data_IF_015594196243
#
_entry.id   IF_015594196243
#
_cell.length_a   1.000
_cell.length_b   1.000
_cell.length_c   1.000
_cell.angle_alpha   90.00
_cell.angle_beta   90.00
_cell.angle_gamma   90.00
#
_symmetry.space_group_name_H-M   'P 1'
#
loop_
_entity.id
_entity.type
_entity.pdbx_description
1 polymer ?
#
# COMPACT_ATOMS: atom_id res chain seq x y z
N UNK A 1 5.97 7.92 23.33
CA UNK A 1 4.89 8.01 22.71
C UNK A 1 5.61 7.79 21.32
N UNK A 2 4.90 7.05 20.30
CA UNK A 2 5.03 6.79 18.73
C UNK A 2 4.98 8.14 18.25
N UNK A 3 5.12 8.72 17.18
CA UNK A 3 5.34 9.20 16.61
C UNK A 3 4.36 9.19 15.43
N UNK A 4 4.45 8.15 14.93
CA UNK A 4 3.99 7.26 13.60
C UNK A 4 4.00 6.01 13.88
N UNK A 5 2.70 5.55 13.33
CA UNK A 5 2.71 3.80 13.08
C UNK A 5 2.54 3.99 12.09
N UNK A 6 2.94 2.44 11.87
CA UNK A 6 2.93 1.70 9.96
C UNK A 6 2.17 0.60 10.08
N UNK A 7 1.27 0.39 9.13
CA UNK A 7 0.72 -0.71 9.37
C UNK A 7 0.45 -1.59 8.08
N UNK A 8 0.20 -2.54 7.98
CA UNK A 8 -0.82 -3.72 6.80
C UNK A 8 -1.94 -2.34 6.49
N UNK A 9 -2.54 -2.87 5.49
CA UNK A 9 -3.85 -2.39 4.85
C UNK A 9 -5.44 -2.81 6.11
N UNK A 10 -5.02 -3.66 6.46
CA UNK A 10 -6.19 -4.16 7.49
C UNK A 10 -7.08 -2.93 8.43
N UNK A 11 -8.03 -2.99 8.28
CA UNK A 11 -8.95 -2.18 8.58
C UNK A 11 -8.60 -2.33 10.69
N UNK A 12 -8.66 -3.62 11.13
CA UNK A 12 -8.77 -3.87 12.60
C UNK A 12 -7.36 -3.47 12.89
N UNK A 13 -5.85 -3.90 12.39
CA UNK A 13 -4.90 -2.68 13.04
C UNK A 13 -4.83 -1.63 13.01
N UNK A 14 -5.46 -0.71 11.98
CA UNK A 14 -5.70 0.40 11.81
C UNK A 14 -6.27 1.41 13.19
N UNK A 15 -7.72 0.83 13.18
CA UNK A 15 -8.48 1.19 14.09
C UNK A 15 -8.22 1.35 14.95
N UNK A 16 -7.51 0.22 15.92
CA UNK A 16 -6.30 -0.21 17.00
C UNK A 16 -5.64 0.48 17.34
N UNK A 17 -4.57 0.75 16.45
CA UNK A 17 -3.69 1.99 16.70
C UNK A 17 -3.97 3.01 16.73
N UNK A 18 -4.89 3.58 16.00
CA UNK A 18 -5.54 5.24 15.69
C UNK A 18 -5.63 4.96 17.11
N UNK A 19 -6.70 4.06 18.09
CA UNK A 19 -7.33 4.32 19.27
C UNK A 19 -6.62 4.36 20.46
N UNK A 20 -5.62 3.96 20.34
CA UNK A 20 -4.50 3.00 21.11
C UNK A 20 -3.52 4.40 21.11
N UNK A 21 -2.98 5.39 19.49
CA UNK A 21 -2.38 5.92 19.81
C UNK A 21 -2.61 7.14 19.03
N UNK A 22 -3.65 8.26 18.91
CA UNK A 22 -4.31 9.17 18.05
C UNK A 22 -3.77 10.55 17.79
N UNK A 23 -2.52 10.81 18.59
CA UNK A 23 -1.74 11.36 18.12
C UNK A 23 -0.69 11.27 17.09
N UNK A 24 -0.13 9.74 16.93
CA UNK A 24 0.04 8.70 16.29
C UNK A 24 0.02 9.29 14.73
N UNK A 25 1.00 9.75 13.64
CA UNK A 25 0.31 9.23 12.04
C UNK A 25 0.19 8.27 12.20
N UNK A 26 -0.57 7.97 10.77
CA UNK A 26 -1.10 6.23 10.74
C UNK A 26 -0.24 6.55 9.15
N UNK A 27 0.08 5.37 8.88
CA UNK A 27 0.72 5.06 7.51
C UNK A 27 0.57 3.48 7.34
N UNK A 28 0.43 3.53 5.75
CA UNK A 28 0.31 2.06 5.62
C UNK A 28 2.01 1.52 4.67
N UNK A 29 2.03 0.06 5.38
CA UNK A 29 3.57 -0.34 4.64
C UNK A 29 3.27 -0.32 3.21
N UNK A 30 4.74 0.22 2.39
CA UNK A 30 4.59 0.03 1.22
C UNK A 30 4.80 -0.79 1.01
N UNK A 31 5.74 -1.90 1.46
CA UNK A 31 5.75 -3.64 1.28
C UNK A 31 4.39 -4.27 1.24
N UNK A 32 3.01 -3.97 2.13
CA UNK A 32 2.12 -4.44 1.72
C UNK A 32 0.85 -3.79 0.99
N UNK A 33 1.11 -2.68 0.67
CA UNK A 33 0.94 -2.05 -0.80
C UNK A 33 1.22 -2.56 -2.20
N UNK A 34 2.57 -3.13 -2.06
CA UNK A 34 2.72 -4.07 -3.34
C UNK A 34 2.63 -5.21 -3.17
N UNK A 35 2.23 -5.98 -2.37
CA UNK A 35 2.01 -7.24 -2.15
C UNK A 35 0.52 -7.40 -2.28
N UNK A 36 -0.56 -6.66 -2.05
CA UNK A 36 -1.94 -6.86 -2.19
C UNK A 36 -1.86 -6.34 -3.69
N UNK A 37 -1.00 -5.58 -4.33
CA UNK A 37 -1.81 -4.95 -5.54
C UNK A 37 -1.13 -6.23 -6.81
N UNK A 38 -0.21 -6.97 -6.19
CA UNK A 38 0.84 -8.03 -7.00
C UNK A 38 -0.78 -9.34 -6.96
N UNK A 39 -0.86 -9.50 -5.34
CA UNK A 39 -1.89 -10.49 -5.25
C UNK A 39 -3.19 -10.35 -6.56
N UNK A 40 -3.84 -8.65 -6.38
CA UNK A 40 -4.61 -8.18 -7.31
C UNK A 40 -4.88 -8.69 -8.57
N UNK A 41 -3.07 -8.47 -9.36
CA UNK A 41 -2.81 -8.66 -10.61
C UNK A 41 -2.80 -10.20 -10.86
N UNK A 42 -2.41 -11.11 -9.85
CA UNK A 42 -2.69 -12.78 -10.32
C UNK A 42 -4.02 -12.83 -10.43
N UNK A 43 -4.95 -12.59 -8.89
CA UNK A 43 -6.10 -13.23 -8.96
C UNK A 43 -6.86 -12.57 -10.66
N UNK A 44 -6.67 -11.73 -10.82
CA UNK A 44 -7.14 -11.10 -12.40
C UNK A 44 -6.76 -12.12 -13.58
N UNK A 45 -5.72 -12.48 -12.88
CA UNK A 45 -4.98 -13.63 -14.40
C UNK A 45 -4.14 -13.03 -15.31
N UNK A 46 -3.89 -11.30 -14.62
CA UNK A 46 -3.03 -10.78 -15.29
C UNK A 46 -1.62 -10.72 -15.18
N UNK A 47 -0.71 -11.91 -14.67
CA UNK A 47 0.48 -12.09 -14.33
C UNK A 47 1.24 -12.62 -15.77
N UNK A 48 0.78 -13.26 -16.35
CA UNK A 48 1.42 -13.79 -17.92
C UNK A 48 1.31 -12.01 -19.06
N UNK A 49 0.02 -11.35 -18.91
CA UNK A 49 0.12 -10.47 -19.41
C UNK A 49 1.51 -9.24 -18.70
N UNK A 50 1.57 -8.89 -17.82
CA UNK A 50 2.72 -8.10 -17.15
C UNK A 50 3.85 -8.76 -17.64
N UNK A 51 4.36 -9.98 -17.30
CA UNK A 51 5.58 -10.24 -18.06
C UNK A 51 5.82 -10.29 -19.57
N UNK A 52 4.81 -10.50 -20.32
CA UNK A 52 5.24 -10.76 -21.85
C UNK A 52 4.92 -8.87 -22.35
N UNK A 53 4.29 -7.89 -21.91
CA UNK A 53 3.59 -7.10 -22.03
C UNK A 53 4.33 -5.97 -21.70
N UNK A 54 5.22 -5.01 -22.04
CA UNK A 54 5.97 -3.71 -21.42
C UNK A 54 4.62 -2.75 -21.24
N UNK A 55 4.47 -2.34 -22.34
CA UNK A 55 3.44 -1.29 -21.42
C UNK A 55 2.36 -1.52 -20.72
N UNK A 56 1.85 -2.60 -20.57
CA UNK A 56 1.16 -2.91 -19.23
C UNK A 56 1.51 -3.37 -18.02
N UNK A 57 3.27 -3.30 -18.56
CA UNK A 57 4.06 -3.40 -16.98
C UNK A 57 4.60 -1.82 -16.28
N UNK A 58 4.87 -1.33 -17.60
CA UNK A 58 4.60 0.25 -17.13
C UNK A 58 3.83 0.63 -16.32
N UNK A 59 2.50 0.46 -17.36
CA UNK A 59 0.97 1.85 -16.55
C UNK A 59 0.89 0.59 -14.79
N UNK A 60 1.29 -0.82 -14.52
CA UNK A 60 1.49 -1.59 -13.25
C UNK A 60 2.31 -0.87 -12.88
N UNK A 61 3.73 -0.19 -13.09
CA UNK A 61 4.58 0.42 -12.45
C UNK A 61 4.50 1.36 -11.86
N UNK A 62 3.43 2.75 -12.93
CA UNK A 62 3.31 3.75 -12.43
C UNK A 62 2.27 3.50 -11.40
N UNK A 63 1.47 2.44 -11.30
CA UNK A 63 0.59 2.57 -9.98
C UNK A 63 1.18 2.36 -8.85
N UNK A 64 2.09 1.73 -8.98
CA UNK A 64 3.45 1.41 -7.63
C UNK A 64 4.18 2.65 -7.07
N UNK A 65 4.41 3.60 -8.49
CA UNK A 65 5.25 4.54 -8.12
C UNK A 65 4.62 5.83 -7.25
N UNK A 66 2.86 5.76 -7.84
CA UNK A 66 2.30 6.86 -7.32
C UNK A 66 2.61 7.21 -6.04
N UNK A 67 2.88 6.05 -4.56
CA UNK A 67 2.69 6.28 -3.27
C UNK A 67 4.18 7.21 -3.14
N UNK A 68 4.99 7.35 -4.13
CA UNK A 68 6.06 8.34 -3.66
C UNK A 68 5.42 9.68 -4.29
N UNK A 69 4.16 9.59 -4.32
CA UNK A 69 3.92 11.55 -4.36
C UNK A 69 3.42 12.11 -3.55
N UNK A 70 3.13 12.82 -3.53
CA UNK A 70 2.72 13.52 -2.06
C UNK A 70 0.93 13.22 -2.16
N UNK A 71 0.28 13.52 -1.00
CA UNK A 71 -1.04 12.65 -0.96
C UNK A 71 -2.22 13.94 -2.06
N UNK A 72 -1.30 14.94 -2.14
CA UNK A 72 -2.19 16.20 -3.14
C UNK A 72 -2.10 16.18 -4.38
N UNK A 73 -1.02 15.56 -4.98
CA UNK A 73 -0.74 14.73 -6.92
C UNK A 73 -0.84 13.93 -7.00
N UNK A 74 -1.29 12.39 -6.30
CA UNK A 74 -1.99 11.71 -6.52
C UNK A 74 -3.34 11.74 -6.74
N UNK A 75 -4.65 12.23 -6.39
CA UNK A 75 -5.25 12.65 -7.42
C UNK A 75 -5.40 13.37 -8.98
N UNK A 76 -4.78 14.07 -8.71
CA UNK A 76 -4.61 14.94 -10.07
C UNK A 76 -3.87 13.88 -11.29
N UNK A 77 -2.71 13.30 -10.56
CA UNK A 77 -1.98 11.81 -11.71
C UNK A 77 -2.86 11.04 -11.80
N UNK A 78 -3.75 10.36 -10.63
CA UNK A 78 -4.91 9.42 -10.97
C UNK A 78 -5.63 9.53 -12.34
N UNK A 79 -5.32 10.69 -13.14
CA UNK A 79 -6.21 10.70 -14.10
C UNK A 79 -6.30 9.78 -15.65
N UNK A 80 -7.16 8.55 -15.09
CA UNK A 80 -7.14 7.40 -15.81
C UNK A 80 -8.40 7.97 -17.08
N UNK A 81 -7.68 7.41 -18.01
CA UNK A 81 -8.00 7.75 -19.44
C UNK A 81 -9.59 7.30 -19.52
N UNK A 82 -11.04 8.40 -19.65
CA UNK A 82 -11.85 7.45 -19.41
C UNK A 82 -12.09 6.55 -20.83
N UNK A 83 -12.88 5.51 -20.22
CA UNK A 83 -12.75 4.59 -21.47
C UNK A 83 -13.41 5.08 -22.42
N UNK A 84 -12.66 4.36 -23.98
CA UNK A 84 -13.52 4.68 -25.16
C UNK A 84 -15.12 4.03 -25.33
N UNK A 85 -15.28 3.14 -24.42
CA UNK A 85 -17.17 3.09 -24.31
C UNK A 85 -17.84 3.74 -23.88
N UNK A 86 -17.87 4.74 -23.47
CA UNK A 86 -19.33 5.58 -22.91
C UNK A 86 -19.67 5.07 -21.17
N UNK A 87 -18.88 4.02 -20.61
CA UNK A 87 -19.39 3.29 -20.05
C UNK A 87 -18.56 4.10 -18.16
N UNK A 88 -18.97 4.82 -18.01
CA UNK A 88 -18.39 5.52 -16.75
C UNK A 88 -18.27 4.23 -15.45
N UNK A 89 -16.92 4.05 -15.85
CA UNK A 89 -16.57 3.02 -14.53
C UNK A 89 -17.19 3.83 -13.69
N UNK A 90 -17.75 3.62 -12.34
CA UNK A 90 -18.02 3.94 -11.39
C UNK A 90 -16.94 3.76 -10.16
N UNK A 91 -15.64 4.36 -10.61
CA UNK A 91 -14.33 3.87 -9.70
C UNK A 91 -15.29 4.52 -8.21
N UNK A 92 -15.05 3.62 -7.36
CA UNK A 92 -15.45 3.76 -5.66
C UNK A 92 -13.92 4.71 -5.73
N UNK A 93 -14.37 5.88 -4.77
CA UNK A 93 -12.97 6.56 -3.80
C UNK A 93 -12.21 5.34 -3.70
N UNK A 94 -11.05 5.46 -3.23
CA UNK A 94 -10.04 4.72 -3.35
C UNK A 94 -10.53 4.02 -1.84
N UNK A 95 -10.01 2.78 -1.38
CA UNK A 95 -10.88 2.33 -0.51
C UNK A 95 -10.06 2.94 0.87
N UNK A 96 -8.57 3.21 0.60
CA UNK A 96 -7.72 4.12 1.84
C UNK A 96 -7.28 5.54 1.30
N UNK A 97 -7.81 6.35 1.49
CA UNK A 97 -7.02 7.59 1.48
C UNK A 97 -5.56 7.86 1.02
N UNK A 98 -4.75 8.94 0.14
CA UNK A 98 -3.91 9.13 -0.01
C UNK A 98 -2.63 9.44 1.07
N UNK A 99 -2.97 9.94 1.94
CA UNK A 99 -2.42 9.98 2.81
C UNK A 99 -2.00 9.39 3.82
N UNK A 100 -2.96 7.78 3.99
CA UNK A 100 -2.53 6.73 4.39
C UNK A 100 -1.11 6.40 3.51
N UNK A 101 -1.42 6.26 2.40
CA UNK A 101 -0.27 4.96 1.57
C UNK A 101 0.83 5.69 0.72
N UNK A 102 0.76 7.08 0.88
CA UNK A 102 1.61 7.71 0.21
C UNK A 102 2.76 7.93 1.38
N UNK A 103 4.22 7.34 0.92
CA UNK A 103 5.26 7.90 1.52
C UNK A 103 6.52 8.43 1.26
N UNK A 104 5.42 9.50 0.07
CA UNK A 104 6.76 10.64 0.30
C UNK A 104 7.24 11.45 1.37
N UNK A 105 6.66 11.76 2.62
CA UNK A 105 6.74 12.51 3.95
C UNK A 105 7.40 11.32 4.36
N UNK A 106 7.33 10.17 4.52
CA UNK A 106 8.00 8.94 4.89
C UNK A 106 9.09 9.27 4.37
N UNK A 107 9.76 9.43 2.94
CA UNK A 107 10.93 9.31 2.53
C UNK A 107 11.85 10.43 3.22
N UNK A 108 10.53 12.17 3.11
CA UNK A 108 11.64 13.09 3.84
C UNK A 108 11.90 12.85 5.16
N UNK A 109 11.49 12.37 5.88
CA UNK A 109 11.85 12.14 7.10
C UNK A 109 13.02 10.93 7.68
N UNK A 110 13.35 10.25 6.75
CA UNK A 110 13.93 9.05 6.64
C UNK A 110 13.54 7.89 7.23
N UNK A 111 12.31 7.26 7.54
CA UNK A 111 11.41 6.36 7.57
C UNK A 111 11.50 5.32 6.70
N UNK A 112 12.42 4.14 7.26
CA UNK A 112 12.48 3.15 6.60
C UNK A 112 11.30 2.64 5.50
N UNK A 113 10.95 2.58 4.49
CA UNK A 113 9.58 1.90 3.58
C UNK A 113 9.53 0.90 3.36
N UNK A 114 10.15 -0.02 4.51
CA UNK A 114 9.26 -1.44 4.61
C UNK A 114 10.12 -2.09 6.20
N UNK A 115 8.88 -2.52 6.75
CA UNK A 115 9.06 -3.08 8.21
C UNK A 115 9.49 -4.34 7.98
N UNK A 116 10.21 -4.63 7.28
CA UNK A 116 10.90 -6.27 6.81
C UNK A 116 11.86 -6.85 8.09
N UNK A 117 12.74 -5.86 8.97
CA UNK A 117 13.18 -6.33 10.14
C UNK A 117 12.68 -6.59 10.79
N UNK A 118 11.26 -5.90 11.65
CA UNK A 118 10.25 -6.09 12.74
C UNK A 118 9.55 -7.21 12.03
N UNK A 119 9.17 -7.19 10.65
CA UNK A 119 8.18 -8.52 10.13
C UNK A 119 9.15 -9.84 10.24
N UNK A 120 10.18 -9.45 9.81
CA UNK A 120 11.08 -11.16 10.55
C UNK A 120 11.26 -11.18 11.48
N UNK A 121 11.29 -10.16 12.30
CA UNK A 121 11.14 -10.38 13.97
C UNK A 121 9.94 -10.30 14.73
N UNK A 122 8.59 -10.77 13.77
CA UNK A 122 7.58 -11.12 14.40
C UNK A 122 7.13 -12.12 13.97
N UNK A 123 7.58 -12.79 12.67
CA UNK A 123 7.11 -14.37 12.10
C UNK A 123 8.38 -14.90 12.77
N UNK A 124 9.71 -14.33 13.10
CA UNK A 124 10.54 -15.25 14.48
C UNK A 124 9.81 -15.32 15.87
N UNK A 125 9.16 -14.39 16.18
CA UNK A 125 8.98 -14.50 17.48
C UNK A 125 7.65 -15.53 17.23
N UNK A 126 6.94 -15.39 16.14
CA UNK A 126 5.74 -16.03 16.36
C UNK A 126 5.89 -17.85 16.14
N UNK A 127 6.97 -17.90 15.79
CA UNK A 127 7.62 -19.19 15.77
C UNK A 127 8.01 -19.89 17.08
N UNK A 128 8.82 -19.03 17.42
CA UNK A 128 9.20 -19.34 18.98
C UNK A 128 8.18 -19.47 19.95
N UNK A 129 7.06 -19.17 19.86
CA UNK A 129 6.21 -18.78 20.77
C UNK A 129 5.18 -20.13 20.38
N UNK A 130 5.24 -20.58 19.01
CA UNK A 130 3.92 -21.25 18.80
C UNK A 130 4.86 -22.69 18.70
N UNK A 131 5.94 -22.64 18.83
CA UNK A 131 6.56 -24.20 18.55
C UNK A 131 6.39 -24.74 20.28
N UNK A 132 5.37 -24.39 20.99
CA UNK A 132 5.23 -24.79 21.87
C UNK A 132 3.79 -25.54 22.59
N UNK A 133 3.28 -26.22 21.71
CA UNK A 133 2.42 -26.88 21.72
C UNK A 133 2.55 -28.15 20.51
#
# INVERSE_FOLDING_TARGET
MPTRIITDFELTPINTSHHKFPNAVQKGCYFYLCQSRWCKIQENGLATQYGNDIQFSLMICYLFALAFLSAQEIPATFKIPKSCDGTVATHGLPLFQPSLWSIYDSIELGVPRTQNVVEAWHHYWKTLVGGLN
#
